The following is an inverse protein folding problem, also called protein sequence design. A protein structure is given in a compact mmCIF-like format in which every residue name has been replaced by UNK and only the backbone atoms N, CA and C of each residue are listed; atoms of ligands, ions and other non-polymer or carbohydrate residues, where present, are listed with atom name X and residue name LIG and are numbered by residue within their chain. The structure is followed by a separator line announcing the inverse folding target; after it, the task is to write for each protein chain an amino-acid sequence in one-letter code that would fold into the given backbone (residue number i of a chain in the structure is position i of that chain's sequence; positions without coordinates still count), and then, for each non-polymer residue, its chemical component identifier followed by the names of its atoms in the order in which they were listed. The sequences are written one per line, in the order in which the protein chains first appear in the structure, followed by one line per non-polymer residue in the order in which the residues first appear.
data_IF_964974928759
#
_entry.id   IF_964974928759
#
_cell.length_a   1.000
_cell.length_b   1.000
_cell.length_c   1.000
_cell.angle_alpha   90.00
_cell.angle_beta   90.00
_cell.angle_gamma   90.00
#
_symmetry.space_group_name_H-M   'P 1'
#
loop_
_entity.id
_entity.type
_entity.pdbx_description
1 polymer ?
#
# COMPACT_ATOMS: atom_id res chain seq x y z
N UNK A 1 -31.12 62.86 -24.97
CA UNK A 1 -30.53 61.42 -24.82
C UNK A 1 -31.33 61.24 -22.97
N UNK A 2 -32.48 60.14 -22.60
CA UNK A 2 -33.22 60.03 -21.67
C UNK A 2 -32.12 58.68 -20.69
N UNK A 3 -32.03 58.47 -19.74
CA UNK A 3 -31.80 57.39 -19.15
C UNK A 3 -32.18 55.79 -19.89
N UNK A 4 -32.79 55.72 -20.80
CA UNK A 4 -33.83 55.00 -21.13
C UNK A 4 -33.15 54.43 -22.61
N UNK A 5 -32.07 55.55 -23.38
CA UNK A 5 -31.82 55.18 -24.29
C UNK A 5 -30.37 54.50 -24.49
N UNK A 6 -29.79 53.94 -23.21
CA UNK A 6 -28.79 53.55 -23.17
C UNK A 6 -29.14 52.24 -22.57
N UNK A 7 -29.71 51.77 -22.27
CA UNK A 7 -30.15 50.80 -21.75
C UNK A 7 -31.04 49.77 -22.92
N UNK A 8 -31.86 49.88 -24.00
CA UNK A 8 -31.93 50.36 -25.26
C UNK A 8 -30.86 49.99 -26.36
N UNK A 9 -30.02 50.76 -26.03
CA UNK A 9 -28.77 50.63 -26.52
C UNK A 9 -27.94 49.15 -26.16
N UNK A 10 -27.50 49.06 -25.01
CA UNK A 10 -27.31 47.58 -24.70
C UNK A 10 -27.78 46.35 -24.65
N UNK A 11 -29.75 46.33 -24.95
CA UNK A 11 -30.28 45.47 -24.67
C UNK A 11 -30.24 45.22 -26.46
N UNK A 12 -29.98 46.14 -27.26
CA UNK A 12 -30.32 46.03 -28.12
C UNK A 12 -28.65 45.36 -28.82
N UNK A 13 -27.52 45.87 -28.37
CA UNK A 13 -26.19 45.26 -28.51
C UNK A 13 -26.15 43.76 -27.89
N UNK A 14 -26.29 43.45 -27.41
CA UNK A 14 -26.62 42.13 -26.86
C UNK A 14 -27.44 41.23 -27.21
N UNK A 15 -28.59 41.74 -27.87
CA UNK A 15 -29.48 41.04 -29.28
C UNK A 15 -28.34 40.76 -30.37
N UNK A 16 -27.93 41.68 -30.86
CA UNK A 16 -27.01 41.55 -32.13
C UNK A 16 -25.82 41.00 -31.78
N UNK A 17 -25.18 40.88 -30.34
CA UNK A 17 -23.80 39.89 -30.02
C UNK A 17 -24.49 38.34 -30.01
N UNK A 18 -25.83 38.15 -29.58
CA UNK A 18 -26.44 36.87 -29.66
C UNK A 18 -26.58 36.29 -31.28
N UNK A 19 -26.69 36.94 -32.25
CA UNK A 19 -26.82 36.23 -33.42
C UNK A 19 -25.48 35.72 -34.09
N UNK A 20 -25.45 34.48 -34.53
CA UNK A 20 -24.26 33.41 -35.13
C UNK A 20 -24.01 34.08 -36.17
N UNK A 21 -23.11 35.06 -36.98
CA UNK A 21 -23.11 35.63 -37.48
C UNK A 21 -22.51 34.89 -38.74
N UNK A 22 -21.50 34.14 -38.07
CA UNK A 22 -20.75 33.20 -39.20
C UNK A 22 -20.63 31.48 -38.96
N UNK A 23 -21.22 31.25 -39.77
CA UNK A 23 -21.30 29.51 -40.20
C UNK A 23 -20.33 29.86 -42.08
N UNK A 24 -18.80 29.53 -41.66
CA UNK A 24 -18.30 29.46 -42.59
C UNK A 24 -18.37 28.60 -43.27
N UNK A 25 -19.12 27.65 -43.98
CA UNK A 25 -19.49 26.34 -44.75
C UNK A 25 -18.58 26.95 -46.35
N UNK A 26 -17.52 25.89 -45.70
CA UNK A 26 -16.41 25.34 -46.92
C UNK A 26 -16.73 26.04 -48.62
N UNK A 27 -18.23 25.32 -48.44
CA UNK A 27 -18.45 25.02 -49.81
C UNK A 27 -19.71 26.56 -50.13
N UNK A 28 -19.85 27.61 -49.22
CA UNK A 28 -20.26 28.85 -49.43
C UNK A 28 -22.32 28.44 -49.93
N UNK A 29 -22.53 27.44 -49.34
CA UNK A 29 -24.19 27.07 -49.22
C UNK A 29 -24.99 27.95 -48.91
N UNK A 30 -25.98 28.61 -49.52
CA UNK A 30 -26.84 29.17 -48.34
C UNK A 30 -28.21 28.70 -48.24
N UNK A 31 -28.50 28.15 -46.99
CA UNK A 31 -29.42 27.04 -46.30
C UNK A 31 -30.68 27.91 -46.14
N UNK A 32 -31.82 27.44 -46.69
CA UNK A 32 -33.49 28.02 -46.05
C UNK A 32 -33.23 27.97 -44.23
N UNK A 33 -33.88 28.86 -43.24
CA UNK A 33 -33.73 28.69 -42.01
C UNK A 33 -34.92 26.98 -41.78
N UNK A 34 -35.62 26.81 -42.57
CA UNK A 34 -36.45 25.65 -42.30
C UNK A 34 -35.26 24.45 -42.77
N UNK A 35 -33.98 24.37 -43.65
CA UNK A 35 -33.06 23.39 -43.77
C UNK A 35 -32.08 23.27 -43.08
N UNK A 36 -31.77 24.77 -42.36
CA UNK A 36 -30.68 24.41 -41.19
C UNK A 36 -30.77 23.66 -39.92
N UNK A 37 -29.75 22.62 -39.75
CA UNK A 37 -30.27 21.75 -38.95
C UNK A 37 -30.72 22.09 -37.16
N UNK A 38 -31.85 21.09 -37.20
CA UNK A 38 -32.82 22.03 -36.30
C UNK A 38 -32.14 22.32 -35.14
N UNK A 39 -31.72 23.05 -34.60
CA UNK A 39 -31.29 23.54 -33.38
C UNK A 39 -31.70 24.07 -32.38
N UNK A 40 -32.16 22.86 -31.42
CA UNK A 40 -32.90 22.78 -29.69
C UNK A 40 -31.99 23.21 -28.90
N UNK A 41 -32.97 23.57 -28.07
CA UNK A 41 -31.69 23.40 -26.54
C UNK A 41 -32.92 22.72 -25.86
N UNK A 42 -32.10 22.07 -24.95
CA UNK A 42 -32.86 21.21 -24.00
C UNK A 42 -31.73 21.19 -22.55
N UNK A 43 -32.92 21.38 -21.35
CA UNK A 43 -32.35 21.59 -19.88
C UNK A 43 -32.25 20.00 -19.76
N UNK A 44 -30.96 19.01 -19.45
CA UNK A 44 -31.19 18.21 -18.72
C UNK A 44 -30.33 18.05 -17.23
N UNK A 45 -30.29 17.29 -16.12
CA UNK A 45 -29.68 16.99 -15.37
C UNK A 45 -29.61 15.11 -15.60
N UNK A 46 -28.21 15.02 -15.34
CA UNK A 46 -27.75 12.76 -15.39
C UNK A 46 -28.50 12.43 -14.37
N UNK A 47 -28.82 13.35 -13.23
CA UNK A 47 -29.60 12.07 -11.42
C UNK A 47 -30.24 13.59 -11.62
N UNK A 48 -31.46 13.73 -11.19
CA UNK A 48 -32.33 14.58 -10.34
C UNK A 48 -31.78 14.08 -9.02
N UNK A 49 -32.23 13.36 -8.63
CA UNK A 49 -31.68 12.99 -6.80
C UNK A 49 -29.97 13.44 -6.98
N UNK A 50 -28.83 13.12 -7.55
CA UNK A 50 -27.85 13.17 -7.23
C UNK A 50 -27.08 14.75 -7.44
N UNK A 51 -28.22 15.57 -8.36
CA UNK A 51 -27.87 16.72 -9.16
C UNK A 51 -28.45 17.78 -8.33
N UNK A 52 -29.21 17.27 -7.10
CA UNK A 52 -29.56 18.99 -6.31
C UNK A 52 -30.42 19.87 -6.75
N UNK A 53 -31.27 19.60 -8.42
CA UNK A 53 -31.92 20.81 -9.01
C UNK A 53 -30.71 21.15 -10.14
N UNK A 54 -29.58 21.09 -9.63
CA UNK A 54 -28.75 21.68 -11.01
C UNK A 54 -29.08 20.65 -11.93
N UNK A 55 -29.16 22.14 -13.52
CA UNK A 55 -29.67 21.40 -14.67
C UNK A 55 -28.51 22.17 -15.57
N UNK A 56 -28.18 21.51 -16.36
CA UNK A 56 -27.52 21.52 -17.89
C UNK A 56 -28.55 22.23 -19.04
N UNK A 57 -27.70 23.01 -19.48
CA UNK A 57 -28.29 23.43 -21.18
C UNK A 57 -27.32 22.86 -21.94
N UNK A 58 -27.95 21.95 -23.02
CA UNK A 58 -27.04 21.75 -23.88
C UNK A 58 -28.34 21.73 -25.39
N UNK A 59 -27.28 22.28 -26.56
CA UNK A 59 -27.66 23.02 -27.86
C UNK A 59 -27.39 22.51 -29.25
N UNK A 60 -27.42 21.86 -30.14
CA UNK A 60 -27.27 21.36 -30.91
C UNK A 60 -28.46 20.79 -32.20
N UNK A 61 -28.03 20.27 -33.27
CA UNK A 61 -29.32 19.17 -33.72
C UNK A 61 -29.53 18.35 -32.88
N UNK A 62 -30.57 17.24 -33.16
CA UNK A 62 -30.84 16.22 -32.30
C UNK A 62 -29.89 15.29 -32.00
N UNK A 63 -29.48 14.61 -33.13
CA UNK A 63 -27.88 13.68 -32.77
C UNK A 63 -26.88 14.45 -32.32
N UNK A 64 -26.62 15.87 -31.97
CA UNK A 64 -25.56 15.85 -31.59
C UNK A 64 -26.07 16.49 -30.00
N UNK A 65 -27.39 16.61 -29.44
CA UNK A 65 -27.91 16.92 -28.34
C UNK A 65 -27.58 15.49 -27.58
N UNK A 66 -28.36 14.24 -28.50
CA UNK A 66 -28.03 13.05 -27.85
C UNK A 66 -26.88 12.62 -27.15
N UNK A 67 -25.60 12.99 -28.25
CA UNK A 67 -24.51 12.54 -28.14
C UNK A 67 -23.78 13.20 -26.89
N UNK A 68 -24.04 15.08 -27.00
CA UNK A 68 -23.98 15.77 -25.88
C UNK A 68 -24.40 15.11 -24.44
N UNK A 69 -25.56 14.43 -24.36
CA UNK A 69 -26.73 14.31 -23.65
C UNK A 69 -25.66 12.76 -22.61
N UNK A 70 -25.56 11.78 -24.05
CA UNK A 70 -24.47 10.57 -23.77
C UNK A 70 -23.32 10.55 -22.85
N UNK A 71 -22.50 11.84 -23.46
CA UNK A 71 -21.01 11.70 -22.91
C UNK A 71 -21.08 12.60 -21.33
N UNK A 72 -22.00 13.25 -21.27
CA UNK A 72 -21.99 14.24 -19.90
C UNK A 72 -22.95 13.18 -18.71
N UNK A 73 -23.48 12.72 -19.54
CA UNK A 73 -23.96 11.01 -18.84
C UNK A 73 -23.01 10.15 -17.80
N UNK A 74 -22.17 9.62 -19.26
CA UNK A 74 -20.75 8.56 -18.74
C UNK A 74 -19.80 9.62 -18.26
N UNK A 75 -19.19 10.43 -18.21
CA UNK A 75 -18.80 11.36 -17.69
C UNK A 75 -19.15 11.22 -16.13
N UNK A 76 -20.39 11.94 -16.12
CA UNK A 76 -21.12 11.81 -14.77
C UNK A 76 -20.70 10.72 -13.72
N UNK A 77 -21.00 9.05 -14.77
CA UNK A 77 -21.24 7.88 -14.11
C UNK A 77 -19.63 7.87 -13.85
N UNK A 78 -18.63 7.95 -14.69
CA UNK A 78 -17.26 7.85 -14.52
C UNK A 78 -16.95 8.67 -13.29
N UNK A 79 -17.05 9.76 -13.27
CA UNK A 79 -16.77 10.64 -12.21
C UNK A 79 -17.76 10.60 -10.66
N UNK A 80 -18.68 9.66 -10.79
CA UNK A 80 -19.26 9.23 -9.67
C UNK A 80 -18.67 7.80 -9.31
N UNK A 81 -18.35 7.29 -10.16
CA UNK A 81 -17.61 5.65 -9.58
C UNK A 81 -16.05 6.60 -9.28
N UNK A 82 -15.27 7.35 -9.49
CA UNK A 82 -14.02 7.54 -9.27
C UNK A 82 -14.22 8.36 -7.64
N UNK A 83 -15.22 9.66 -7.65
CA UNK A 83 -15.59 10.33 -6.57
C UNK A 83 -16.18 9.67 -5.21
N UNK A 84 -16.86 8.80 -5.84
CA UNK A 84 -17.73 7.88 -4.89
C UNK A 84 -19.22 8.43 -4.57
N UNK A 85 -19.75 9.04 -4.92
CA UNK A 85 -21.25 10.22 -4.90
C UNK A 85 -22.06 9.12 -5.43
N UNK A 86 -22.16 8.05 -6.14
CA UNK A 86 -23.17 7.31 -6.26
C UNK A 86 -23.13 5.89 -5.40
N UNK A 87 -22.16 6.22 -4.65
CA UNK A 87 -22.16 5.57 -3.26
C UNK A 87 -22.76 5.56 -2.56
N UNK A 88 -24.59 5.21 -2.30
CA UNK A 88 -24.95 5.67 -0.66
C UNK A 88 -23.99 5.07 0.65
N UNK A 89 -23.27 6.28 1.11
CA UNK A 89 -22.32 6.01 1.70
C UNK A 89 -23.32 5.25 3.58
N UNK A 90 -24.06 5.98 3.41
CA UNK A 90 -24.89 5.39 4.92
C UNK A 90 -25.68 3.76 4.70
N UNK A 91 -25.81 3.73 3.53
CA UNK A 91 -26.90 2.15 3.03
C UNK A 91 -25.17 1.59 3.26
N UNK A 92 -23.87 1.98 2.97
CA UNK A 92 -22.60 0.97 2.52
C UNK A 92 -22.13 0.83 3.69
N UNK A 93 -22.16 1.98 4.94
CA UNK A 93 -21.81 2.12 5.97
C UNK A 93 -22.29 0.68 7.12
N UNK A 94 -23.67 0.81 6.66
CA UNK A 94 -24.77 -0.57 8.19
C UNK A 94 -24.10 -1.69 7.25
N UNK A 95 -23.42 -2.16 5.97
CA UNK A 95 -23.45 -3.72 5.15
C UNK A 95 -21.70 -3.68 5.91
N UNK A 96 -21.07 -2.66 6.06
CA UNK A 96 -19.96 -2.57 6.69
C UNK A 96 -20.05 -2.48 8.17
N UNK A 97 -20.87 -2.48 9.02
CA UNK A 97 -20.87 -2.79 10.26
C UNK A 97 -20.94 -4.19 10.68
N UNK A 98 -22.25 -4.56 9.48
CA UNK A 98 -22.30 -6.11 9.69
C UNK A 98 -21.56 -6.84 8.71
N UNK A 99 -20.10 -6.61 8.97
CA UNK A 99 -19.06 -7.27 8.24
C UNK A 99 -19.43 -7.93 6.67
N UNK A 100 -20.40 -6.42 5.96
CA UNK A 100 -20.80 -7.20 4.40
C UNK A 100 -21.76 -8.64 4.39
N UNK A 101 -22.28 -9.29 5.64
CA UNK A 101 -22.61 -10.39 5.27
C UNK A 101 -24.51 -10.01 4.92
N UNK A 102 -24.69 -9.53 4.80
CA UNK A 102 -25.84 -8.43 4.36
C UNK A 102 -25.72 -8.03 2.61
N UNK A 103 -26.68 -8.89 1.94
CA UNK A 103 -26.85 -8.64 0.61
C UNK A 103 -27.45 -6.87 0.45
N UNK A 104 -27.07 -6.52 -0.03
CA UNK A 104 -27.52 -4.45 -0.23
C UNK A 104 -28.49 -4.85 -1.40
N UNK A 105 -28.72 -5.97 -2.34
CA UNK A 105 -29.69 -6.00 -3.56
C UNK A 105 -31.00 -6.80 -2.65
N UNK A 106 -30.69 -8.01 -2.31
CA UNK A 106 -31.85 -8.73 -1.82
C UNK A 106 -32.24 -8.30 -0.42
N UNK A 107 -31.75 -7.58 0.24
CA UNK A 107 -31.40 -7.61 1.82
C UNK A 107 -31.09 -9.08 2.36
N UNK A 108 -31.18 -9.99 1.60
CA UNK A 108 -30.83 -11.19 2.90
C UNK A 108 -29.07 -11.21 3.21
N UNK A 109 -29.30 -12.42 4.23
CA UNK A 109 -27.70 -12.54 4.90
C UNK A 109 -26.92 -13.54 4.34
N UNK A 110 -26.19 -13.81 3.92
CA UNK A 110 -24.95 -14.23 3.00
C UNK A 110 -24.68 -15.44 4.34
N UNK A 111 -24.68 -16.86 3.70
CA UNK A 111 -24.22 -18.02 4.18
C UNK A 111 -25.00 -18.51 5.11
N UNK A 112 -26.00 -18.93 5.09
CA UNK A 112 -27.20 -19.88 6.19
C UNK A 112 -27.54 -19.86 7.57
N UNK A 113 -27.11 -18.02 7.78
CA UNK A 113 -28.58 -17.36 8.84
C UNK A 113 -29.56 -16.83 7.92
N UNK A 114 -30.63 -17.57 8.82
CA UNK A 114 -32.10 -17.32 9.00
C UNK A 114 -31.85 -16.16 10.12
N UNK A 115 -32.33 -15.43 9.75
CA UNK A 115 -32.51 -14.30 10.56
C UNK A 115 -34.58 -13.68 10.95
N UNK A 116 -34.88 -13.94 11.83
CA UNK A 116 -36.17 -13.80 11.65
C UNK A 116 -36.82 -12.66 12.71
N UNK A 117 -36.23 -11.88 13.24
CA UNK A 117 -36.61 -10.64 13.88
C UNK A 117 -35.22 -10.00 14.41
N UNK A 118 -35.55 -8.47 14.77
CA UNK A 118 -34.39 -7.81 15.14
C UNK A 118 -33.62 -8.32 16.15
N UNK A 119 -34.08 -8.55 16.60
CA UNK A 119 -33.51 -9.14 18.18
C UNK A 119 -32.09 -10.21 17.71
N UNK A 120 -32.47 -11.02 17.05
CA UNK A 120 -31.70 -12.39 16.16
C UNK A 120 -30.17 -11.40 16.01
N UNK A 121 -30.92 -10.76 15.24
CA UNK A 121 -29.70 -9.52 14.65
C UNK A 121 -28.56 -8.46 15.50
N UNK A 122 -29.22 -8.74 16.91
CA UNK A 122 -28.14 -7.99 17.95
C UNK A 122 -27.17 -9.19 18.50
N UNK A 123 -28.00 -10.64 18.57
CA UNK A 123 -27.67 -11.60 19.23
C UNK A 123 -25.76 -11.93 18.45
N UNK A 124 -26.07 -11.57 16.97
CA UNK A 124 -24.99 -11.95 16.11
C UNK A 124 -23.54 -11.53 15.93
N UNK A 125 -22.70 -12.05 16.40
CA UNK A 125 -21.46 -11.45 16.56
C UNK A 125 -20.73 -11.22 14.86
N UNK A 126 -20.44 -10.32 14.65
CA UNK A 126 -20.48 -8.77 13.45
C UNK A 126 -18.54 -8.90 13.85
N UNK A 127 -17.34 -8.81 12.93
CA UNK A 127 -16.09 -7.91 13.56
C UNK A 127 -16.14 -8.62 14.69
N UNK A 128 -15.89 -10.03 15.45
CA UNK A 128 -16.25 -10.69 16.14
C UNK A 128 -16.91 -10.14 17.56
N UNK A 129 -17.31 -9.39 17.43
CA UNK A 129 -18.22 -8.43 18.88
C UNK A 129 -19.72 -8.47 18.50
N UNK A 130 -20.31 -8.09 19.68
CA UNK A 130 -21.55 -7.99 20.12
C UNK A 130 -22.34 -6.91 19.32
N UNK A 131 -23.82 -6.21 18.91
CA UNK A 131 -24.14 -4.97 18.24
C UNK A 131 -23.43 -4.02 19.06
N UNK A 132 -23.22 -3.46 20.79
CA UNK A 132 -23.52 -2.98 21.01
C UNK A 132 -21.64 -2.43 21.00
N UNK A 133 -20.50 -3.46 20.49
CA UNK A 133 -19.24 -3.11 20.33
C UNK A 133 -18.96 -2.72 18.69
N UNK A 134 -19.77 -2.66 17.80
CA UNK A 134 -19.36 -2.67 16.36
C UNK A 134 -19.50 -1.44 16.48
N UNK A 135 -18.52 -0.62 15.13
CA UNK A 135 -18.05 0.32 14.63
C UNK A 135 -19.56 1.34 14.18
N UNK A 136 -18.89 2.80 14.89
CA UNK A 136 -20.32 3.70 14.47
C UNK A 136 -19.69 5.08 13.81
N UNK A 137 -20.23 5.60 13.08
CA UNK A 137 -19.33 7.30 12.44
C UNK A 137 -20.54 7.78 12.77
N UNK A 138 -19.99 9.51 12.27
CA UNK A 138 -21.23 10.76 12.27
C UNK A 138 -20.45 11.46 11.40
N UNK A 139 -21.31 11.92 10.56
CA UNK A 139 -20.89 12.93 9.48
C UNK A 139 -20.61 14.62 10.43
N UNK A 140 -19.40 15.16 10.25
CA UNK A 140 -19.24 16.47 10.70
C UNK A 140 -19.96 17.41 10.03
N UNK A 141 -20.80 17.97 10.13
CA UNK A 141 -21.83 18.94 9.30
C UNK A 141 -21.24 20.38 9.40
N UNK A 142 -21.07 21.45 8.50
CA UNK A 142 -20.20 22.16 9.20
C UNK A 142 -21.32 23.12 9.91
N UNK A 143 -21.22 24.08 11.00
CA UNK A 143 -21.63 24.47 11.82
C UNK A 143 -22.99 25.27 10.84
N UNK A 144 -24.26 25.68 11.57
CA UNK A 144 -25.11 26.04 11.48
C UNK A 144 -24.70 27.39 11.33
N UNK A 145 -23.80 28.43 11.69
CA UNK A 145 -23.45 29.62 11.70
C UNK A 145 -22.54 29.72 10.71
N UNK A 146 -22.45 29.01 9.76
CA UNK A 146 -21.34 29.01 8.97
C UNK A 146 -21.85 30.21 7.88
N UNK A 147 -20.71 30.67 7.00
CA UNK A 147 -21.16 31.65 6.02
C UNK A 147 -21.16 31.10 4.93
N UNK A 148 -21.79 31.60 3.53
CA UNK A 148 -22.00 31.24 2.79
C UNK A 148 -20.49 30.58 1.75
N UNK A 149 -19.73 31.62 2.28
CA UNK A 149 -18.04 30.83 1.74
C UNK A 149 -17.37 29.66 1.93
N UNK A 150 -17.89 29.47 3.36
CA UNK A 150 -17.48 28.05 4.86
C UNK A 150 -18.43 27.47 3.70
N UNK A 151 -19.68 27.49 3.71
CA UNK A 151 -20.66 26.16 3.25
C UNK A 151 -19.82 25.60 1.59
N UNK A 152 -19.34 26.74 0.82
CA UNK A 152 -18.70 27.13 -0.74
C UNK A 152 -17.83 26.16 -0.32
N UNK A 153 -16.85 26.55 0.75
CA UNK A 153 -15.23 25.88 0.55
C UNK A 153 -15.34 23.82 1.07
N UNK A 154 -16.10 23.72 1.95
CA UNK A 154 -17.14 22.62 2.97
C UNK A 154 -17.23 21.74 1.38
N UNK A 155 -18.10 22.28 0.53
CA UNK A 155 -18.47 21.04 -0.31
C UNK A 155 -17.58 21.55 -1.89
N UNK A 156 -16.68 22.27 -1.80
CA UNK A 156 -15.90 22.38 -3.49
C UNK A 156 -15.25 21.24 -3.80
N UNK A 157 -15.05 20.01 -3.46
CA UNK A 157 -14.08 19.10 -3.82
C UNK A 157 -14.36 18.24 -3.63
N UNK A 158 -16.01 17.16 -3.34
CA UNK A 158 -16.00 16.06 -2.54
C UNK A 158 -15.53 15.44 -1.87
N UNK A 159 -14.54 16.38 -0.92
CA UNK A 159 -14.02 15.50 -0.05
C UNK A 159 -14.63 15.62 1.28
N UNK A 160 -15.61 15.05 2.20
CA UNK A 160 -16.24 14.54 3.39
C UNK A 160 -15.27 14.14 4.56
N UNK A 161 -15.75 14.95 5.71
CA UNK A 161 -15.24 14.28 7.20
C UNK A 161 -15.99 13.37 7.97
N UNK A 162 -15.48 12.59 8.40
CA UNK A 162 -16.04 11.88 9.43
C UNK A 162 -15.46 11.91 10.61
N UNK A 163 -16.56 11.46 11.74
CA UNK A 163 -15.99 11.05 13.21
C UNK A 163 -16.45 9.74 13.04
N UNK A 164 -14.95 8.62 13.05
CA UNK A 164 -15.73 7.45 13.12
C UNK A 164 -15.34 6.57 14.84
N UNK A 165 -15.52 5.77 14.82
CA UNK A 165 -15.63 5.10 16.19
C UNK A 165 -15.27 3.51 15.69
N UNK A 166 -14.00 2.68 16.10
CA UNK A 166 -14.30 1.02 15.64
C UNK A 166 -15.23 0.21 16.83
N UNK A 167 -14.81 0.87 18.13
CA UNK A 167 -16.10 0.47 18.99
C UNK A 167 -17.31 1.55 19.54
N UNK A 168 -18.30 1.58 19.26
CA UNK A 168 -19.40 2.32 19.90
C UNK A 168 -19.71 2.75 21.03
N UNK A 169 -19.40 1.09 22.15
CA UNK A 169 -19.31 1.84 23.39
C UNK A 169 -18.45 2.46 23.53
N UNK A 170 -17.12 2.98 22.84
CA UNK A 170 -15.94 3.54 23.50
C UNK A 170 -15.99 4.94 22.97
N UNK A 171 -16.90 5.91 23.61
CA UNK A 171 -16.96 7.07 23.25
C UNK A 171 -15.94 8.00 23.41
N UNK A 172 -15.38 8.03 23.83
CA UNK A 172 -13.82 8.50 23.80
C UNK A 172 -12.74 8.35 22.73
N UNK A 173 -12.84 6.83 22.01
CA UNK A 173 -12.24 6.38 21.25
C UNK A 173 -12.47 7.08 19.71
N UNK A 174 -12.59 8.05 19.15
CA UNK A 174 -12.59 8.30 18.33
C UNK A 174 -11.66 8.63 17.25
N UNK A 175 -11.80 8.45 15.99
CA UNK A 175 -10.88 9.30 14.80
C UNK A 175 -11.46 9.99 13.74
N UNK A 176 -10.76 10.83 13.32
CA UNK A 176 -11.30 11.80 12.10
C UNK A 176 -10.94 11.28 11.03
N UNK A 177 -11.48 10.70 9.65
CA UNK A 177 -11.41 10.38 8.32
C UNK A 177 -11.69 11.50 7.78
N UNK A 178 -11.16 11.83 6.67
CA UNK A 178 -11.28 12.24 5.60
C UNK A 178 -10.84 11.92 4.55
N UNK A 179 -11.40 12.57 3.00
CA UNK A 179 -11.85 12.20 1.66
C UNK A 179 -12.66 12.28 0.97
N UNK A 180 -11.94 11.43 0.31
CA UNK A 180 -13.42 11.16 -1.39
C UNK A 180 -14.42 10.22 -0.46
N UNK A 181 -15.68 9.61 -0.70
CA UNK A 181 -15.79 8.77 -0.39
C UNK A 181 -15.99 7.12 -0.30
N UNK A 182 -14.99 7.44 -1.80
CA UNK A 182 -14.08 5.82 -1.91
C UNK A 182 -12.99 5.83 -0.69
N UNK A 183 -11.88 7.36 -0.89
CA UNK A 183 -11.05 7.01 0.62
C UNK A 183 -11.57 6.54 1.65
N UNK A 184 -12.72 7.53 1.98
CA UNK A 184 -12.73 7.08 3.49
C UNK A 184 -13.53 5.63 3.44
N UNK A 185 -14.03 4.77 2.75
CA UNK A 185 -14.27 3.31 2.87
C UNK A 185 -12.65 2.67 2.87
N UNK A 186 -12.35 3.12 2.25
CA UNK A 186 -10.70 2.11 1.76
C UNK A 186 -10.24 2.71 3.89
N UNK A 187 -10.08 3.99 4.04
CA UNK A 187 -9.68 4.19 5.13
C UNK A 187 -10.43 3.10 6.52
N UNK A 188 -11.40 3.42 6.26
CA UNK A 188 -12.73 2.58 7.20
C UNK A 188 -12.18 1.00 7.35
N UNK A 189 -11.95 0.55 5.96
CA UNK A 189 -11.32 -1.17 5.80
C UNK A 189 -10.39 -1.25 6.38
N UNK A 190 -9.12 -0.72 6.14
CA UNK A 190 -7.93 -0.50 6.82
C UNK A 190 -7.94 -0.25 8.28
N UNK A 191 -9.00 0.61 8.51
CA UNK A 191 -9.07 0.95 10.21
C UNK A 191 -9.79 -0.52 10.91
N UNK A 192 -10.15 -0.82 10.10
CA UNK A 192 -11.19 -2.34 11.19
C UNK A 192 -10.50 -3.54 10.72
N UNK A 193 -9.30 -3.67 9.63
CA UNK A 193 -8.29 -4.83 9.72
C UNK A 193 -7.30 -5.03 10.22
N UNK A 194 -7.26 -4.62 11.97
CA UNK A 194 -6.19 -4.94 12.86
C UNK A 194 -6.33 -6.52 12.96
N UNK A 195 -5.60 -7.45 12.61
CA UNK A 195 -5.37 -8.47 12.59
C UNK A 195 -5.08 -8.59 14.10
N UNK A 196 -6.42 -9.73 14.74
CA UNK A 196 -5.83 -10.61 15.95
C UNK A 196 -4.94 -11.29 15.83
N UNK A 197 -4.02 -10.33 16.77
CA UNK A 197 -2.63 -10.75 17.39
C UNK A 197 -2.66 -10.56 18.71
N UNK A 198 -3.01 -11.51 19.28
CA UNK A 198 -3.42 -11.38 21.07
C UNK A 198 -3.73 -10.01 22.16
N UNK A 199 -4.49 -10.41 22.86
CA UNK A 199 -5.05 -9.44 23.79
C UNK A 199 -4.08 -9.26 24.70
N UNK A 200 -3.71 -7.84 24.93
CA UNK A 200 -3.50 -6.97 26.49
C UNK A 200 -3.52 -5.84 26.01
N UNK A 201 -4.17 -5.00 26.74
CA UNK A 201 -3.95 -3.36 27.29
C UNK A 201 -3.82 -2.48 26.13
N UNK A 202 -4.35 -1.62 25.90
CA UNK A 202 -4.66 -0.23 25.36
C UNK A 202 -3.42 0.38 25.56
N UNK A 203 -2.66 1.07 24.51
CA UNK A 203 -1.65 2.00 24.69
C UNK A 203 -1.72 2.19 22.91
N UNK A 204 -1.86 3.50 22.83
CA UNK A 204 -1.42 3.80 21.13
C UNK A 204 -0.33 3.38 20.36
N UNK A 205 -0.53 2.38 19.77
CA UNK A 205 0.63 1.97 18.92
C UNK A 205 -0.55 1.83 17.45
N UNK A 206 -0.51 2.35 16.43
CA UNK A 206 0.19 1.90 15.24
C UNK A 206 0.39 0.23 15.70
N UNK A 207 -0.25 -0.63 14.29
CA UNK A 207 0.69 -1.67 14.53
C UNK A 207 1.42 -0.77 13.25
N UNK A 208 2.66 -0.42 14.04
CA UNK A 208 4.50 0.46 12.83
C UNK A 208 4.30 -1.04 12.25
N UNK A 209 3.60 -0.46 11.06
CA UNK A 209 4.97 -1.35 10.01
C UNK A 209 5.84 -0.90 9.93
N UNK A 210 6.67 -0.94 10.64
CA UNK A 210 8.23 -0.55 11.24
C UNK A 210 8.70 -0.48 9.73
N UNK A 211 9.04 0.51 9.53
CA UNK A 211 9.19 0.94 8.19
C UNK A 211 10.62 0.73 8.05
N UNK A 212 11.34 -0.26 7.10
CA UNK A 212 12.60 -0.02 7.17
C UNK A 212 13.31 0.86 5.87
N UNK A 213 12.58 1.69 5.75
CA UNK A 213 13.04 2.79 5.02
C UNK A 213 13.69 4.11 5.52
N UNK A 214 15.31 3.96 5.27
CA UNK A 214 15.56 5.17 5.80
C UNK A 214 16.24 4.40 7.40
N UNK A 215 16.65 3.45 7.80
CA UNK A 215 17.08 2.74 8.84
C UNK A 215 18.70 1.57 7.92
N UNK A 216 19.75 1.94 8.28
CA UNK A 216 21.00 1.24 8.20
C UNK A 216 20.92 -0.24 8.19
N UNK A 217 20.71 -0.79 6.76
CA UNK A 217 21.29 -2.53 6.61
C UNK A 217 22.50 -3.13 6.45
N UNK A 218 22.86 -3.75 7.87
CA UNK A 218 24.22 -4.34 7.45
C UNK A 218 23.33 -5.86 6.46
N UNK A 219 24.78 -6.30 5.49
CA UNK A 219 24.91 -7.32 5.16
C UNK A 219 26.18 -7.69 4.80
N UNK A 220 25.64 -9.06 5.14
CA UNK A 220 26.64 -10.21 5.47
C UNK A 220 26.76 -11.38 4.32
N UNK A 221 28.04 -11.22 3.67
CA UNK A 221 28.21 -11.97 2.37
C UNK A 221 29.34 -13.53 2.53
N UNK A 222 28.11 -14.61 2.20
CA UNK A 222 29.42 -15.65 1.99
C UNK A 222 29.58 -16.36 1.16
N UNK A 223 30.26 -17.20 0.93
CA UNK A 223 30.55 -17.80 -0.15
C UNK A 223 31.64 -18.83 -0.20
N UNK A 224 31.53 -19.99 -1.36
CA UNK A 224 32.02 -21.10 -1.37
C UNK A 224 33.53 -20.98 -1.52
N UNK A 225 34.28 -21.78 -0.58
CA UNK A 225 36.11 -22.13 -1.16
C UNK A 225 35.88 -21.73 -2.35
N UNK A 226 37.02 -21.55 -3.61
CA UNK A 226 37.24 -21.75 -4.52
C UNK A 226 38.09 -23.32 -4.83
N UNK A 227 38.25 -24.32 -3.77
CA UNK A 227 39.19 -25.49 -3.69
C UNK A 227 37.56 -26.30 -3.28
N UNK A 228 36.94 -26.02 -3.24
CA UNK A 228 35.48 -26.95 -2.82
C UNK A 228 34.60 -26.96 -3.85
N UNK A 229 34.52 -25.72 -4.86
CA UNK A 229 33.87 -25.68 -6.48
C UNK A 229 33.68 -26.85 -7.13
N UNK A 230 32.45 -27.47 -7.24
CA UNK A 230 32.66 -28.99 -8.00
C UNK A 230 32.89 -28.29 -9.65
N UNK A 231 33.60 -28.90 -10.25
CA UNK A 231 33.55 -28.73 -11.46
C UNK A 231 32.96 -28.53 -12.58
N UNK A 232 32.63 -27.34 -13.08
CA UNK A 232 31.44 -26.86 -14.31
C UNK A 232 30.38 -25.89 -13.38
N UNK A 233 30.31 -25.91 -12.06
CA UNK A 233 29.70 -24.80 -11.07
C UNK A 233 29.68 -23.62 -10.67
N UNK A 234 29.45 -22.76 -10.75
CA UNK A 234 29.51 -21.75 -10.11
C UNK A 234 29.79 -22.13 -8.70
N UNK A 235 30.35 -21.05 -7.71
CA UNK A 235 30.39 -20.99 -6.52
C UNK A 235 29.15 -20.79 -5.69
N UNK A 236 29.20 -21.35 -4.39
CA UNK A 236 27.86 -20.93 -3.63
C UNK A 236 28.00 -19.84 -2.73
N UNK A 237 27.29 -18.98 -2.90
CA UNK A 237 26.76 -17.99 -2.56
C UNK A 237 25.17 -17.38 -1.39
N UNK A 238 26.03 -17.29 -0.47
CA UNK A 238 24.55 -16.84 0.47
C UNK A 238 24.83 -15.00 1.20
N UNK A 239 23.64 -15.13 1.52
CA UNK A 239 23.81 -13.09 1.88
C UNK A 239 22.22 -13.35 2.79
N UNK A 240 22.66 -13.05 4.39
CA UNK A 240 22.50 -12.50 5.32
C UNK A 240 22.06 -11.14 5.48
N UNK A 241 21.01 -10.43 6.31
CA UNK A 241 21.08 -9.25 6.12
C UNK A 241 19.93 -8.59 7.26
N UNK A 242 20.19 -7.51 8.29
CA UNK A 242 19.83 -7.40 9.15
C UNK A 242 19.61 -5.70 9.70
N UNK A 243 18.80 -5.07 9.85
CA UNK A 243 18.88 -3.27 10.23
C UNK A 243 19.21 -3.19 11.53
N UNK A 244 19.80 -2.21 11.46
CA UNK A 244 20.11 -1.24 12.99
C UNK A 244 18.41 -0.38 12.80
N UNK A 245 17.73 -0.79 14.19
CA UNK A 245 16.50 0.01 14.56
C UNK A 245 16.77 1.18 15.47
N UNK A 246 17.69 1.37 16.15
CA UNK A 246 17.71 2.37 17.21
C UNK A 246 19.05 3.72 16.42
N UNK A 247 19.22 3.41 15.09
CA UNK A 247 20.20 4.65 14.31
C UNK A 247 19.26 4.97 12.89
N UNK A 248 20.10 6.17 12.65
CA UNK A 248 19.56 6.53 11.58
C UNK A 248 20.78 7.28 10.78
N UNK A 249 20.50 7.52 9.56
CA UNK A 249 21.64 8.17 8.22
C UNK A 249 20.10 8.96 8.08
N UNK A 250 18.63 9.53 8.07
CA UNK A 250 17.89 10.45 7.90
C UNK A 250 18.11 11.78 9.05
N UNK A 251 18.20 12.69 8.68
CA UNK A 251 18.35 14.04 9.54
C UNK A 251 16.96 14.38 10.11
N UNK A 252 15.97 13.94 8.95
CA UNK A 252 14.71 14.57 9.18
C UNK A 252 14.05 13.27 10.31
N UNK A 253 14.99 11.75 10.62
CA UNK A 253 14.20 11.17 11.51
C UNK A 253 14.59 11.63 13.21
N UNK A 254 13.65 11.04 14.21
CA UNK A 254 13.72 11.50 15.61
C UNK A 254 14.91 10.48 16.08
N UNK A 255 14.75 9.43 15.51
CA UNK A 255 16.71 8.64 15.96
C UNK A 255 17.59 9.44 16.18
N UNK A 256 18.73 9.31 16.95
CA UNK A 256 20.06 9.52 17.18
C UNK A 256 20.68 9.03 15.78
N UNK A 257 21.73 9.71 15.28
CA UNK A 257 22.80 9.42 13.78
C UNK A 257 23.30 8.12 14.15
N UNK A 258 23.68 7.80 13.12
CA UNK A 258 24.87 6.81 13.27
C UNK A 258 26.02 7.39 12.88
N UNK A 259 26.71 7.28 14.03
CA UNK A 259 28.31 7.75 13.91
C UNK A 259 29.53 7.15 13.48
N UNK A 260 30.46 7.59 13.34
CA UNK A 260 31.86 6.86 12.08
C UNK A 260 32.08 5.29 13.46
N UNK A 261 32.24 5.80 15.24
CA UNK A 261 32.21 4.87 16.26
C UNK A 261 31.24 3.54 16.37
N UNK A 262 30.20 4.29 15.77
CA UNK A 262 29.07 2.60 15.85
C UNK A 262 29.39 1.85 14.73
N UNK A 263 29.69 2.52 13.92
CA UNK A 263 29.84 1.60 12.58
C UNK A 263 31.89 0.49 12.78
N UNK A 264 32.53 1.30 13.52
CA UNK A 264 33.64 0.99 13.97
C UNK A 264 33.70 -0.43 14.88
N UNK A 265 32.08 -0.09 15.85
CA UNK A 265 31.85 -1.25 17.04
C UNK A 265 31.40 -2.14 16.39
N UNK A 266 30.63 -1.47 15.52
CA UNK A 266 29.89 -2.74 14.71
C UNK A 266 30.87 -4.04 14.00
N UNK A 267 31.24 -3.12 13.35
CA UNK A 267 32.52 -3.69 12.25
C UNK A 267 33.60 -4.77 13.45
N UNK A 268 33.92 -4.35 14.63
CA UNK A 268 34.73 -5.22 15.45
C UNK A 268 33.84 -6.31 15.87
N UNK A 269 33.03 -6.26 16.07
CA UNK A 269 31.80 -7.60 16.66
C UNK A 269 31.49 -8.27 15.10
N UNK A 270 31.26 -8.13 14.45
CA UNK A 270 30.86 -8.78 13.14
C UNK A 270 32.69 -9.68 13.24
N UNK A 271 33.91 -8.71 12.84
CA UNK A 271 34.87 -9.62 13.25
C UNK A 271 35.28 -10.55 14.02
N UNK A 272 35.09 -10.35 15.34
CA UNK A 272 34.70 -11.39 16.55
C UNK A 272 33.64 -12.75 16.56
N UNK A 273 32.78 -12.52 15.76
CA UNK A 273 31.92 -13.44 15.71
C UNK A 273 31.54 -14.04 14.30
N UNK A 274 31.94 -13.54 13.33
CA UNK A 274 32.03 -14.55 12.09
C UNK A 274 33.60 -14.54 10.87
N UNK A 275 34.57 -13.99 11.50
CA UNK A 275 35.65 -14.00 10.83
C UNK A 275 36.85 -14.72 11.96
N UNK A 276 37.01 -14.46 13.47
CA UNK A 276 37.88 -14.71 14.13
C UNK A 276 37.18 -15.97 15.18
N UNK A 277 37.75 -17.03 15.73
CA UNK A 277 39.27 -17.51 15.17
C UNK A 277 39.65 -17.96 13.70
N UNK A 278 38.25 -18.44 13.44
CA UNK A 278 38.31 -19.17 11.89
C UNK A 278 37.18 -18.94 11.01
N UNK A 279 36.85 -18.27 9.90
CA UNK A 279 35.77 -17.72 9.13
C UNK A 279 34.55 -18.68 9.48
N UNK A 280 33.42 -18.21 10.22
CA UNK A 280 32.16 -18.46 10.12
C UNK A 280 31.55 -19.26 8.88
N UNK A 281 31.00 -20.92 8.82
CA UNK A 281 30.67 -21.50 7.92
C UNK A 281 29.38 -21.68 8.47
N UNK A 282 28.60 -21.68 7.30
CA UNK A 282 27.30 -21.91 6.98
C UNK A 282 27.22 -23.76 6.20
N UNK A 283 26.66 -24.06 6.70
CA UNK A 283 26.35 -25.73 6.04
C UNK A 283 24.48 -25.56 5.18
N UNK A 284 25.19 -24.98 4.13
CA UNK A 284 23.68 -24.67 3.00
C UNK A 284 22.69 -26.09 2.68
N UNK A 285 21.60 -25.78 2.56
CA UNK A 285 20.90 -26.68 2.32
C UNK A 285 19.59 -26.45 1.93
N UNK A 286 18.21 -28.11 2.18
CA UNK A 286 17.15 -28.06 1.04
C UNK A 286 16.23 -27.33 2.30
N UNK A 287 16.85 -27.28 3.54
CA UNK A 287 15.67 -26.63 4.89
C UNK A 287 15.74 -25.17 4.58
N UNK A 288 14.72 -24.29 5.25
CA UNK A 288 14.69 -23.19 5.30
C UNK A 288 14.46 -22.50 6.81
N UNK A 289 15.19 -22.09 7.21
CA UNK A 289 15.18 -20.89 8.37
C UNK A 289 14.65 -19.60 8.38
N UNK A 290 13.71 -18.75 8.85
CA UNK A 290 13.39 -17.16 8.92
C UNK A 290 13.20 -17.14 10.42
N UNK A 291 13.40 -15.45 10.19
CA UNK A 291 13.31 -14.88 11.22
C UNK A 291 12.29 -13.66 11.00
N UNK A 292 11.35 -13.64 11.74
CA UNK A 292 10.44 -12.27 11.44
C UNK A 292 10.19 -11.52 12.88
N UNK A 293 11.34 -10.69 13.31
CA UNK A 293 11.13 -9.68 14.29
C UNK A 293 11.36 -8.75 13.99
N UNK A 294 10.81 -7.84 13.28
CA UNK A 294 11.00 -6.41 12.71
C UNK A 294 11.35 -5.57 13.75
N UNK A 295 10.59 -5.77 14.81
CA UNK A 295 11.16 -4.87 16.20
C UNK A 295 12.76 -4.45 16.18
N UNK A 296 13.46 -5.62 16.23
CA UNK A 296 14.48 -5.46 16.37
C UNK A 296 15.39 -5.78 14.98
N UNK A 297 14.89 -5.29 13.75
CA UNK A 297 15.20 -5.41 12.39
C UNK A 297 15.47 -6.05 11.63
N UNK A 298 15.01 -7.99 12.24
CA UNK A 298 15.39 -9.27 11.30
C UNK A 298 14.26 -9.84 10.56
N UNK A 299 14.36 -8.78 9.47
CA UNK A 299 12.67 -9.71 8.79
C UNK A 299 14.12 -10.77 7.28
N UNK A 300 13.62 -12.10 7.21
CA UNK A 300 14.08 -12.73 6.41
C UNK A 300 14.05 -14.37 6.21
N UNK A 301 15.15 -14.89 5.24
CA UNK A 301 15.06 -16.57 5.55
C UNK A 301 16.62 -16.91 4.56
N UNK A 302 17.08 -17.79 5.49
CA UNK A 302 18.33 -18.53 4.31
C UNK A 302 17.87 -20.13 4.67
N UNK A 303 18.42 -20.85 3.62
CA UNK A 303 18.14 -22.33 2.85
C UNK A 303 19.60 -23.30 3.80
N UNK A 304 19.48 -23.92 4.86
CA UNK A 304 20.68 -24.79 5.75
C UNK A 304 20.41 -26.25 5.67
N UNK A 305 21.32 -26.78 5.72
CA UNK A 305 21.31 -28.02 5.88
C UNK A 305 20.22 -29.01 7.01
N UNK A 306 20.50 -28.09 8.24
CA UNK A 306 20.19 -28.47 9.16
C UNK A 306 19.24 -27.18 10.03
N UNK A 307 17.66 -27.12 10.82
CA UNK A 307 17.62 -26.30 11.83
C UNK A 307 18.31 -25.19 12.61
N UNK A 308 19.40 -26.19 13.43
CA UNK A 308 20.39 -25.82 14.15
C UNK A 308 21.33 -24.48 13.54
N UNK A 309 21.58 -24.88 12.13
CA UNK A 309 22.53 -24.23 11.56
C UNK A 309 21.56 -22.90 11.39
N UNK A 310 20.60 -22.90 10.84
CA UNK A 310 20.07 -21.52 11.01
C UNK A 310 20.14 -20.80 12.27
N UNK A 311 19.46 -21.48 13.28
CA UNK A 311 19.31 -20.60 14.64
C UNK A 311 20.85 -20.24 15.48
N UNK A 312 21.90 -21.31 14.88
CA UNK A 312 23.35 -20.70 15.32
C UNK A 312 23.32 -19.26 13.91
N UNK A 313 23.66 -19.37 12.87
CA UNK A 313 23.52 -17.78 12.47
C UNK A 313 22.52 -16.93 13.01
N UNK A 314 21.54 -17.27 13.39
CA UNK A 314 20.70 -15.84 13.65
C UNK A 314 21.43 -15.25 15.24
N UNK A 315 21.68 -16.56 16.24
CA UNK A 315 22.06 -16.16 17.06
C UNK A 315 23.23 -15.30 17.22
N UNK A 316 24.44 -15.66 16.24
CA UNK A 316 25.20 -14.82 16.21
C UNK A 316 24.90 -13.58 15.31
N UNK A 317 24.18 -13.10 14.40
CA UNK A 317 23.52 -11.90 14.01
C UNK A 317 22.89 -11.00 15.33
N UNK A 318 22.27 -11.86 16.18
CA UNK A 318 21.60 -11.16 17.11
C UNK A 318 22.79 -10.39 17.93
N UNK A 319 23.54 -11.43 18.64
CA UNK A 319 25.07 -11.04 19.39
C UNK A 319 25.93 -9.98 18.95
N UNK A 320 25.89 -9.61 17.01
CA UNK A 320 26.43 -8.47 16.61
C UNK A 320 25.67 -7.05 17.04
N UNK A 321 24.96 -7.23 17.14
CA UNK A 321 23.49 -5.98 17.95
C UNK A 321 23.60 -6.21 19.38
N UNK A 322 24.01 -7.09 19.92
CA UNK A 322 24.29 -7.33 21.75
C UNK A 322 22.99 -7.66 22.42
N UNK A 323 22.22 -8.30 21.06
CA UNK A 323 20.47 -8.66 21.23
C UNK A 323 20.46 -9.94 21.78
N UNK A 324 19.60 -10.32 22.26
CA UNK A 324 19.27 -12.06 23.02
C UNK A 324 18.39 -12.57 21.55
N UNK A 325 18.70 -13.66 20.98
CA UNK A 325 17.80 -14.53 20.05
C UNK A 325 16.27 -14.86 20.48
N UNK A 326 15.23 -14.19 20.80
CA UNK A 326 13.92 -14.75 20.57
C UNK A 326 13.39 -15.97 19.74
N UNK A 327 13.63 -17.04 20.00
CA UNK A 327 13.04 -18.56 19.43
C UNK A 327 12.03 -18.61 18.95
N UNK A 328 10.97 -17.58 19.49
CA UNK A 328 9.37 -17.44 19.45
C UNK A 328 9.47 -16.82 18.03
N UNK A 329 10.30 -16.36 17.26
CA UNK A 329 10.23 -15.72 16.22
C UNK A 329 11.21 -16.08 15.19
N UNK A 330 11.28 -17.40 15.34
CA UNK A 330 12.19 -18.34 14.44
C UNK A 330 11.22 -19.56 13.96
N UNK A 331 10.96 -19.29 12.51
CA UNK A 331 10.20 -20.41 12.09
C UNK A 331 10.99 -21.14 10.78
N UNK A 332 10.46 -22.30 10.99
CA UNK A 332 11.64 -23.72 9.82
C UNK A 332 10.34 -24.16 9.01
N UNK A 333 10.88 -24.49 8.02
CA UNK A 333 10.39 -25.42 6.46
C UNK A 333 10.87 -26.48 6.21
N UNK A 334 10.57 -26.98 6.05
CA UNK A 334 10.80 -28.36 5.33
C UNK A 334 9.88 -28.55 4.35
N UNK A 335 10.45 -28.96 2.87
CA UNK A 335 9.53 -29.66 1.85
C UNK A 335 9.42 -31.33 1.96
N UNK A 336 8.39 -31.73 2.21
CA UNK A 336 7.75 -32.96 2.00
C UNK A 336 8.74 -34.31 1.14
N UNK A 337 8.64 -34.39 -0.13
CA UNK A 337 9.52 -34.58 -0.67
C UNK A 337 10.41 -34.16 -1.22
N UNK A 338 11.65 -33.77 -0.31
CA UNK A 338 12.78 -32.62 -1.04
C UNK A 338 13.38 -33.13 -1.58
N UNK A 339 13.67 -34.47 -2.15
CA UNK A 339 14.44 -35.63 -3.08
C UNK A 339 13.69 -34.97 -4.42
N UNK A 340 12.93 -35.27 -4.61
CA UNK A 340 12.01 -35.08 -6.06
C UNK A 340 12.41 -33.60 -6.50
N UNK A 341 11.71 -32.67 -5.19
CA UNK A 341 11.50 -31.37 -5.68
C UNK A 341 12.76 -30.84 -5.44
N UNK A 342 13.99 -31.29 -5.03
CA UNK A 342 15.37 -30.41 -5.50
C UNK A 342 16.51 -31.54 -5.37
N UNK A 343 16.34 -32.27 -6.84
CA UNK A 343 17.44 -33.16 -7.10
C UNK A 343 19.03 -32.72 -7.36
N UNK A 344 19.91 -33.88 -7.00
CA UNK A 344 21.40 -33.46 -6.46
C UNK A 344 21.79 -33.27 -7.76
N UNK A 345 21.75 -34.22 -9.03
CA UNK A 345 21.79 -33.95 -9.96
C UNK A 345 20.69 -34.33 -11.32
N UNK A 346 21.23 -33.03 -12.40
CA UNK A 346 19.92 -32.99 -13.10
C UNK A 346 20.57 -32.97 -14.60
N UNK A 347 20.09 -33.78 -15.42
CA UNK A 347 20.26 -33.96 -16.34
C UNK A 347 20.92 -32.89 -17.11
N UNK A 348 21.87 -33.27 -17.94
CA UNK A 348 22.56 -32.18 -19.07
C UNK A 348 21.69 -31.60 -20.06
N UNK A 349 21.54 -30.63 -20.22
CA UNK A 349 20.80 -29.74 -21.16
C UNK A 349 21.61 -29.38 -22.53
N UNK A 350 21.38 -29.15 -23.61
CA UNK A 350 21.81 -28.96 -25.07
C UNK A 350 21.29 -27.40 -25.27
N UNK A 351 22.53 -26.41 -24.86
CA UNK A 351 21.96 -25.00 -25.57
C UNK A 351 22.45 -24.84 -26.36
N UNK A 352 22.23 -24.29 -27.46
CA UNK A 352 23.43 -23.96 -28.85
C UNK A 352 24.15 -24.75 -29.24
N UNK A 353 23.81 -25.99 -29.37
CA UNK A 353 24.72 -26.99 -29.65
C UNK A 353 26.13 -27.90 -28.32
N UNK A 354 26.06 -27.14 -27.68
CA UNK A 354 26.55 -27.55 -26.36
C UNK A 354 26.20 -28.26 -25.37
N UNK A 355 26.09 -29.29 -24.51
CA UNK A 355 25.94 -29.49 -23.26
C UNK A 355 26.26 -28.83 -22.07
N UNK A 356 25.43 -28.48 -21.75
CA UNK A 356 25.71 -27.38 -20.64
C UNK A 356 24.83 -28.36 -18.75
N UNK A 357 25.33 -28.00 -17.99
CA UNK A 357 24.96 -28.56 -16.40
C UNK A 357 24.05 -27.48 -16.08
N UNK A 358 22.60 -28.01 -15.72
CA UNK A 358 22.10 -26.67 -15.12
C UNK A 358 22.04 -26.36 -13.90
N UNK A 359 21.18 -25.36 -13.72
CA UNK A 359 21.85 -24.79 -12.37
C UNK A 359 21.09 -25.25 -11.29
N UNK A 360 21.82 -25.88 -10.37
CA UNK A 360 21.53 -26.44 -9.14
C UNK A 360 20.65 -25.65 -8.48
N UNK A 361 19.22 -26.70 -7.74
CA UNK A 361 18.07 -25.89 -6.85
C UNK A 361 18.59 -26.33 -5.48
N UNK A 362 18.89 -25.12 -4.92
CA UNK A 362 19.12 -25.38 -3.35
C UNK A 362 20.13 -26.23 -3.13
N UNK A 363 21.48 -26.06 -3.81
CA UNK A 363 22.63 -27.26 -3.79
C UNK A 363 22.85 -27.05 -1.78
N UNK A 364 23.25 -28.20 -1.64
CA UNK A 364 24.13 -28.47 -0.08
C UNK A 364 25.39 -28.08 -0.68
N UNK A 365 26.46 -27.49 0.61
CA UNK A 365 27.87 -27.49 0.47
C UNK A 365 27.84 -26.73 1.90
N UNK A 366 29.10 -26.34 1.90
CA UNK A 366 29.76 -24.80 2.81
C UNK A 366 30.27 -23.72 2.06
N UNK A 367 29.63 -22.71 2.67
CA UNK A 367 29.87 -21.12 2.54
C UNK A 367 30.46 -20.81 3.74
N UNK A 368 31.66 -19.82 3.67
CA UNK A 368 32.27 -19.23 4.61
C UNK A 368 31.65 -17.27 4.49
N UNK A 369 31.92 -16.76 5.48
CA UNK A 369 32.31 -15.46 5.88
C UNK A 369 33.03 -15.08 4.33
N UNK A 370 32.78 -13.85 4.29
CA UNK A 370 33.84 -13.52 2.55
C UNK A 370 33.42 -12.05 3.08
N UNK A 371 32.78 -11.36 3.53
CA UNK A 371 32.66 -9.57 3.88
C UNK A 371 31.50 -9.37 4.43
N UNK A 372 31.21 -8.53 4.98
CA UNK A 372 30.40 -7.85 6.00
C UNK A 372 30.18 -6.11 5.22
N UNK A 373 28.81 -5.59 4.74
CA UNK A 373 28.85 -4.21 4.44
C UNK A 373 27.64 -3.66 5.12
N UNK A 374 27.82 -2.15 5.25
CA UNK A 374 26.85 -1.61 5.49
C UNK A 374 26.27 -0.47 4.48
N UNK A 375 24.92 -0.64 4.37
CA UNK A 375 23.73 0.07 3.06
C UNK A 375 23.61 1.36 4.28
N UNK A 376 23.66 2.68 3.99
CA UNK A 376 22.79 3.62 4.50
C UNK A 376 22.13 3.88 3.31
N UNK A 377 20.70 5.08 3.70
CA UNK A 377 19.71 5.15 2.77
C UNK A 377 20.28 6.42 1.92
N UNK A 378 21.55 7.64 2.26
CA UNK A 378 21.69 8.51 1.58
C UNK A 378 22.63 8.24 1.15
N UNK A 379 23.90 7.30 1.14
CA UNK A 379 25.04 6.52 0.82
C UNK A 379 24.63 5.97 -0.76
N UNK A 380 25.68 6.81 -1.71
CA UNK A 380 25.61 5.68 -3.03
C UNK A 380 26.26 4.42 -2.89
N UNK A 381 27.48 4.67 -1.76
CA UNK A 381 28.56 3.37 -1.83
C UNK A 381 28.04 2.59 -0.55
N UNK A 382 28.48 1.83 -0.48
CA UNK A 382 28.16 0.64 1.05
C UNK A 382 29.68 1.24 1.61
N UNK A 383 29.56 1.20 2.81
CA UNK A 383 30.41 1.24 3.58
C UNK A 383 30.97 -0.08 4.07
N UNK A 384 32.21 -0.70 3.94
CA UNK A 384 32.81 -1.97 3.81
C UNK A 384 32.70 -2.06 5.53
N UNK A 385 33.05 -3.01 6.36
CA UNK A 385 32.63 -3.08 7.62
C UNK A 385 34.01 -3.93 8.15
N UNK A 386 33.97 -5.02 7.96
CA UNK A 386 35.13 -6.17 7.67
C UNK A 386 35.00 -7.31 6.40
N UNK A 387 36.58 -8.18 6.61
CA UNK A 387 36.19 -9.18 5.57
C UNK A 387 37.10 -10.35 5.67
N UNK A 388 37.27 -11.19 4.87
CA UNK A 388 38.19 -12.64 5.55
C UNK A 388 39.26 -12.57 5.10
N UNK A 389 39.65 -11.30 4.27
CA UNK A 389 41.54 -11.21 4.24
C UNK A 389 41.71 -10.10 5.21
N UNK A 390 40.99 -9.58 6.35
CA UNK A 390 41.57 -8.64 7.29
C UNK A 390 41.23 -7.49 7.49
N UNK A 391 40.54 -6.85 6.54
CA UNK A 391 39.96 -5.50 6.28
C UNK A 391 38.95 -5.42 7.62
N UNK A 392 39.12 -4.24 7.94
CA UNK A 392 38.73 -3.71 9.15
C UNK A 392 38.26 -2.18 9.24
N UNK A 393 37.17 -1.61 8.99
CA UNK A 393 36.46 -0.58 8.96
C UNK A 393 37.42 0.63 10.10
N UNK A 394 38.46 1.58 9.83
CA UNK A 394 38.67 2.54 11.03
C UNK A 394 37.97 4.12 10.66
N UNK A 395 38.15 4.82 11.13
CA UNK A 395 37.28 5.74 10.90
C UNK A 395 37.78 7.13 10.43
N UNK A 396 38.95 6.91 10.14
CA UNK A 396 40.14 7.45 9.10
C UNK A 396 39.35 7.16 7.20
N UNK A 397 38.75 5.96 7.16
CA UNK A 397 37.87 5.53 5.90
C UNK A 397 36.36 6.49 6.18
#
# INVERSE_FOLDING_TARGET
MTDLDWQLFLANSIKQAKKVTKTRDPKGRKWAFAESPNYRVFETSPSQKLDKGKTYLISGSEATIMLQASLIKASHDILGQRLGYTIDFDQWFEDFSLEFKKNPITGEYREGIIITDDTDLAALKYWGVPYAERPKFTWIEPSPTATDKQLEDFNKLGYSVIKFWKNRSLDDKWRFVSGTLTEIRQQLIDLMRVVSVGSSSESGYRAETISFVGLPKVVLYFKELSSDVEPGYLALESRMSFRIVDKTDNPNSPLPKITKQDVRNLAIKIRDLFVLPTPYKIHRGKETVSVKDKNRGYDGYIYVYSQNDGIQLFTKMYEAQNLIIDLTKIFHRITIDSINAYPITQPDITVLGKNIKPSRTRPVGYVQFHEAKLFLSRLDAPIRLCDDIGYLYNESD
#
